data_IF_979773817680
#
_entry.id   IF_979773817680
#
_cell.length_a   1.000
_cell.length_b   1.000
_cell.length_c   1.000
_cell.angle_alpha   90.00
_cell.angle_beta   90.00
_cell.angle_gamma   90.00
#
_symmetry.space_group_name_H-M   'P 1'
#
loop_
_entity.id
_entity.type
_entity.pdbx_description
1 polymer ?
#
# COMPACT_ATOMS: atom_id res chain seq x y z
N UNK A 1 -5.48 5.94 8.53
CA UNK A 1 -6.38 4.74 8.78
C UNK A 1 -5.39 3.81 8.81
N UNK A 2 -5.88 2.63 10.37
CA UNK A 2 -4.76 1.67 10.82
C UNK A 2 -5.89 0.33 10.32
N UNK A 3 -4.41 -0.29 9.94
CA UNK A 3 -4.86 -2.06 9.18
C UNK A 3 -4.40 -3.32 10.08
N UNK A 4 -4.90 -4.37 10.35
CA UNK A 4 -4.22 -5.43 10.78
C UNK A 4 -4.74 -6.48 9.32
N UNK A 5 -3.29 -7.05 8.64
CA UNK A 5 -3.60 -7.93 8.11
C UNK A 5 -2.62 -8.85 7.75
N UNK A 6 -2.77 -10.42 7.24
CA UNK A 6 -1.62 -11.79 7.21
C UNK A 6 -0.76 -10.97 6.53
N UNK A 7 0.19 -11.68 6.72
CA UNK A 7 1.87 -10.81 6.45
C UNK A 7 2.08 -11.73 5.05
N UNK A 8 1.09 -12.46 4.38
CA UNK A 8 1.30 -13.29 3.49
C UNK A 8 0.67 -12.76 2.33
N UNK A 9 -0.50 -11.90 2.36
CA UNK A 9 -1.09 -10.97 1.60
C UNK A 9 -0.27 -9.99 0.67
N UNK A 10 0.00 -9.70 -0.09
CA UNK A 10 0.35 -8.58 -1.23
C UNK A 10 -0.48 -7.10 -0.94
N UNK A 11 0.76 -6.09 -1.60
CA UNK A 11 0.06 -5.03 -2.03
C UNK A 11 -0.96 -4.87 -2.38
N UNK A 12 -1.05 -5.64 -3.69
CA UNK A 12 -2.61 -5.44 -4.54
C UNK A 12 -3.85 -6.12 -4.34
N UNK A 13 -3.68 -7.45 -3.49
CA UNK A 13 -4.95 -7.91 -2.50
C UNK A 13 -4.87 -6.68 -1.17
N UNK A 14 -4.21 -6.00 -0.54
CA UNK A 14 -4.79 -4.82 0.76
C UNK A 14 -5.17 -4.04 -0.13
N UNK A 15 -4.49 -3.38 -1.40
CA UNK A 15 -5.63 -2.73 -2.26
C UNK A 15 -6.97 -2.50 -2.57
N UNK A 16 -7.24 -3.93 -3.07
CA UNK A 16 -8.38 -4.21 -3.28
C UNK A 16 -9.69 -3.93 -1.95
N UNK A 17 -8.94 -5.07 -0.83
CA UNK A 17 -9.61 -4.35 -0.04
C UNK A 17 -9.70 -3.53 0.76
N UNK A 18 -9.18 -1.87 0.80
CA UNK A 18 -8.80 -0.88 1.10
C UNK A 18 -9.96 -0.13 0.29
N UNK A 19 -10.36 -0.30 -1.57
CA UNK A 19 -11.32 -0.14 -2.54
C UNK A 19 -11.85 0.49 -1.92
N UNK A 20 -12.71 -0.56 -1.01
CA UNK A 20 -14.45 0.03 -0.72
C UNK A 20 -14.40 1.28 0.64
N UNK A 21 -13.02 1.10 1.05
CA UNK A 21 -12.70 2.37 2.39
C UNK A 21 -12.34 3.45 1.92
N UNK A 22 -11.67 3.60 0.68
CA UNK A 22 -11.26 4.66 0.08
C UNK A 22 -11.83 5.03 -1.17
N UNK A 23 -12.26 6.16 -1.18
CA UNK A 23 -13.34 6.70 -2.25
C UNK A 23 -12.29 7.03 -3.47
N UNK A 24 -11.83 6.40 -4.02
CA UNK A 24 -11.28 6.30 -4.92
C UNK A 24 -11.50 6.15 -6.24
N UNK A 25 -11.38 7.08 -7.43
CA UNK A 25 -12.11 6.91 -8.87
C UNK A 25 -11.76 5.56 -9.23
N UNK A 26 -12.65 4.32 -9.82
CA UNK A 26 -12.01 3.40 -10.56
C UNK A 26 -11.31 3.10 -12.20
N UNK A 27 -10.95 4.82 -12.73
CA UNK A 27 -9.97 5.10 -13.89
C UNK A 27 -8.43 5.32 -13.23
N UNK A 28 -8.66 5.69 -11.59
CA UNK A 28 -7.32 6.01 -11.40
C UNK A 28 -6.39 5.33 -10.84
N UNK A 29 -5.17 5.41 -11.45
CA UNK A 29 -4.14 4.11 -10.24
C UNK A 29 -3.79 4.91 -9.18
N UNK A 30 -3.29 3.69 -8.46
CA UNK A 30 -3.19 4.09 -6.74
C UNK A 30 -1.69 3.59 -6.75
N UNK A 31 -0.64 4.58 -6.70
CA UNK A 31 0.52 3.99 -6.01
C UNK A 31 1.23 4.10 -4.67
N UNK A 32 1.47 2.94 -4.29
CA UNK A 32 1.86 2.82 -2.75
C UNK A 32 3.48 3.61 -2.47
N UNK A 33 3.53 4.31 -1.85
CA UNK A 33 4.95 4.09 -1.24
C UNK A 33 5.44 4.05 0.50
N UNK A 34 6.23 3.62 0.39
CA UNK A 34 7.47 2.90 1.72
C UNK A 34 8.60 3.90 2.04
N UNK A 35 8.21 4.93 3.22
CA UNK A 35 8.82 6.37 3.09
C UNK A 35 9.08 6.96 1.47
N UNK A 36 10.33 7.15 1.40
CA UNK A 36 10.42 7.71 -0.45
C UNK A 36 10.23 6.85 -1.42
N UNK A 37 10.40 5.46 -1.05
CA UNK A 37 10.55 4.55 -2.49
C UNK A 37 8.96 4.33 -2.91
N UNK A 38 8.48 3.83 -4.41
CA UNK A 38 7.69 3.38 -4.75
C UNK A 38 7.86 1.60 -4.47
N UNK A 39 6.42 1.16 -3.37
CA UNK A 39 6.62 -0.41 -3.44
C UNK A 39 5.97 -0.58 -4.58
N UNK A 40 6.72 -2.21 -4.59
CA UNK A 40 5.71 -3.02 -5.55
C UNK A 40 4.79 -3.89 -5.35
N UNK A 41 3.41 -3.67 -6.01
CA UNK A 41 2.03 -3.96 -5.63
C UNK A 41 2.38 -5.97 -5.59
N UNK A 42 3.29 -5.85 -6.02
CA UNK A 42 3.59 -8.05 -5.70
C UNK A 42 4.09 -8.72 -4.70
N UNK A 43 4.93 -7.53 -3.90
CA UNK A 43 5.36 -7.48 -2.48
C UNK A 43 4.23 -8.13 -1.72
N UNK A 44 5.14 -9.23 -0.70
CA UNK A 44 3.71 -9.02 0.20
C UNK A 44 3.97 -8.20 1.35
N UNK A 45 3.05 -8.18 2.57
CA UNK A 45 3.22 -7.43 3.86
C UNK A 45 4.29 -7.50 4.31
N UNK A 46 4.75 -8.62 4.50
CA UNK A 46 5.67 -9.92 5.60
C UNK A 46 7.06 -9.39 5.05
N UNK A 47 7.37 -9.14 4.02
CA UNK A 47 8.60 -9.00 3.64
C UNK A 47 8.75 -7.89 3.22
N UNK A 48 7.57 -6.35 2.89
CA UNK A 48 7.83 -5.31 2.90
C UNK A 48 7.55 -4.02 4.51
N UNK A 49 6.99 -5.17 5.86
CA UNK A 49 7.09 -4.70 7.41
C UNK A 49 9.08 -5.32 7.11
N UNK A 50 9.24 -5.95 7.39
CA UNK A 50 10.82 -6.76 7.54
C UNK A 50 11.51 -5.68 6.61
N UNK A 51 11.30 -5.11 5.41
CA UNK A 51 12.56 -4.33 4.89
C UNK A 51 12.43 -2.71 5.45
N UNK A 52 11.04 -2.19 5.97
CA UNK A 52 11.03 -0.84 5.37
C UNK A 52 9.66 -0.76 7.28
N UNK A 53 9.67 -1.47 8.06
CA UNK A 53 9.28 -1.14 9.59
C UNK A 53 9.79 -0.34 10.51
N UNK A 54 8.70 0.57 10.65
CA UNK A 54 9.97 1.90 11.58
C UNK A 54 9.73 1.35 12.76
N UNK A 55 10.71 2.13 14.06
CA UNK A 55 11.11 1.44 14.73
C UNK A 55 10.03 1.09 16.35
N UNK A 56 8.84 1.52 15.80
CA UNK A 56 7.25 0.97 16.70
C UNK A 56 6.90 0.01 16.29
N UNK A 57 7.71 -1.22 15.07
CA UNK A 57 7.08 -1.86 14.46
C UNK A 57 6.29 -1.83 13.57
N UNK A 58 5.70 -0.65 12.92
CA UNK A 58 4.62 -0.43 12.29
C UNK A 58 4.97 -0.08 10.92
N UNK A 59 4.32 -0.87 9.75
CA UNK A 59 4.54 -0.43 8.33
C UNK A 59 3.74 0.55 8.60
N UNK A 60 4.08 1.74 7.25
CA UNK A 60 3.99 2.93 7.42
C UNK A 60 3.54 3.06 5.72
N UNK A 61 2.58 3.06 4.85
CA UNK A 61 2.50 3.02 3.78
C UNK A 61 1.83 4.37 3.32
N UNK A 62 2.13 5.16 2.46
CA UNK A 62 1.23 6.27 1.84
C UNK A 62 1.37 5.78 0.34
N UNK A 63 -0.60 6.50 -0.19
CA UNK A 63 -0.75 6.31 -1.21
C UNK A 63 -1.45 7.83 -1.62
N UNK A 64 -0.33 7.75 -3.20
CA UNK A 64 -1.54 8.86 -3.74
C UNK A 64 -1.78 8.20 -5.52
N UNK A 65 -3.08 9.08 -5.39
CA UNK A 65 -3.60 8.60 -7.19
C UNK A 65 -2.86 9.17 -8.04
N UNK A 66 -2.18 8.21 -9.04
CA UNK A 66 -1.51 8.81 -10.28
C UNK A 66 -2.61 9.33 -11.06
N UNK A 67 -2.78 10.54 -10.85
CA UNK A 67 -3.60 11.37 -12.31
C UNK A 67 -3.42 11.48 -13.20
N UNK A 68 -2.57 10.23 -14.27
CA UNK A 68 -2.15 10.09 -15.63
C UNK A 68 -2.69 11.11 -16.45
N UNK A 69 -3.05 12.25 -16.32
CA UNK A 69 -3.31 13.39 -17.26
C UNK A 69 -1.72 13.65 -18.10
N UNK A 70 -1.69 13.07 -19.02
CA UNK A 70 -0.46 13.55 -20.23
C UNK A 70 -1.19 14.53 -21.15
#
# INVERSE_FOLDING_TARGET
MRVSAPGHLNLAQLHLALRTRIEVDPRHSILFFTGNTLASVTCTLASLHHAHAHTDHFLYVTFCEENFQG
#
